data_IF_745045916613
#
_entry.id   IF_745045916613
#
_cell.length_a   1.000
_cell.length_b   1.000
_cell.length_c   1.000
_cell.angle_alpha   90.00
_cell.angle_beta   90.00
_cell.angle_gamma   90.00
#
_symmetry.space_group_name_H-M   'P 1'
#
loop_
_entity.id
_entity.type
_entity.pdbx_description
1 polymer ?
#
# COMPACT_ATOMS: atom_id res chain seq x y z
N UNK A 1 -7.36 -12.10 -18.97
CA UNK A 1 -8.70 -12.16 -17.93
C UNK A 1 -8.93 -11.03 -17.96
N UNK A 2 -8.93 -9.60 -18.43
CA UNK A 2 -9.67 -8.22 -18.46
C UNK A 2 -10.82 -8.05 -19.04
N UNK A 3 -11.21 -8.92 -19.86
CA UNK A 3 -12.32 -8.62 -21.10
C UNK A 3 -13.86 -8.74 -20.34
N UNK A 4 -14.25 -9.99 -19.77
CA UNK A 4 -15.62 -10.55 -19.59
C UNK A 4 -15.87 -10.29 -18.58
N UNK A 5 -15.72 -9.08 -17.79
CA UNK A 5 -16.64 -8.52 -16.23
C UNK A 5 -17.17 -7.14 -16.82
N UNK A 6 -16.34 -6.43 -17.65
CA UNK A 6 -16.70 -5.06 -18.55
C UNK A 6 -17.37 -5.54 -19.66
N UNK A 7 -17.59 -6.72 -20.45
CA UNK A 7 -18.45 -6.79 -21.28
C UNK A 7 -19.97 -7.33 -20.44
N UNK A 8 -19.70 -8.22 -19.53
CA UNK A 8 -20.49 -8.94 -18.99
C UNK A 8 -21.77 -7.38 -17.96
N UNK A 9 -21.35 -6.66 -17.75
CA UNK A 9 -21.60 -5.17 -17.27
C UNK A 9 -22.15 -4.48 -17.66
N UNK A 10 -21.57 -3.94 -18.88
CA UNK A 10 -21.89 -3.08 -20.19
C UNK A 10 -23.47 -3.36 -20.67
N UNK A 11 -23.81 -4.55 -20.62
CA UNK A 11 -24.52 -5.82 -21.59
C UNK A 11 -25.83 -5.52 -20.80
N UNK A 12 -25.44 -5.77 -19.35
CA UNK A 12 -26.31 -5.98 -18.24
C UNK A 12 -27.27 -4.43 -18.32
N UNK A 13 -25.79 -3.25 -17.94
CA UNK A 13 -26.58 -2.14 -18.09
C UNK A 13 -27.28 -1.10 -19.48
N UNK A 14 -27.12 -1.64 -20.93
CA UNK A 14 -27.66 -1.66 -21.47
C UNK A 14 -28.89 -2.20 -21.70
N UNK A 15 -29.21 -3.77 -20.98
CA UNK A 15 -30.22 -3.73 -20.98
C UNK A 15 -31.29 -3.29 -19.93
N UNK A 16 -30.84 -3.40 -18.77
CA UNK A 16 -31.64 -2.53 -17.45
C UNK A 16 -32.21 -1.08 -18.00
N UNK A 17 -30.69 -0.06 -18.94
CA UNK A 17 -30.97 0.92 -19.29
C UNK A 17 -32.43 1.15 -20.47
N UNK A 18 -32.67 0.03 -21.51
CA UNK A 18 -33.38 -0.31 -22.29
C UNK A 18 -34.78 0.06 -21.79
N UNK A 19 -35.15 -1.30 -20.96
CA UNK A 19 -36.54 -1.55 -20.32
C UNK A 19 -36.80 -0.51 -18.96
N UNK A 20 -35.89 0.28 -18.67
CA UNK A 20 -36.61 1.34 -17.55
C UNK A 20 -37.54 1.56 -17.63
N UNK A 21 -38.43 1.94 -18.79
CA UNK A 21 -39.72 2.55 -18.84
C UNK A 21 -40.48 1.57 -18.29
N UNK A 22 -40.35 0.51 -18.90
CA UNK A 22 -41.37 -1.09 -18.41
C UNK A 22 -41.08 -1.86 -17.10
N UNK A 23 -39.88 -1.42 -16.36
CA UNK A 23 -39.49 -1.77 -15.08
C UNK A 23 -40.32 -1.29 -13.87
N UNK A 24 -41.01 -2.48 -13.39
CA UNK A 24 -41.29 -2.27 -11.55
C UNK A 24 -40.55 -1.78 -10.86
N UNK A 25 -40.61 -1.51 -10.13
CA UNK A 25 -40.23 -0.53 -8.47
C UNK A 25 -39.09 -1.90 -8.53
N UNK A 26 -39.99 -2.67 -8.07
CA UNK A 26 -39.55 -4.40 -7.21
C UNK A 26 -38.30 -4.84 -8.47
N UNK A 27 -38.17 -4.68 -9.69
CA UNK A 27 -36.83 -4.94 -10.70
C UNK A 27 -36.00 -3.71 -10.93
N UNK A 28 -36.09 -2.55 -10.78
CA UNK A 28 -35.74 -1.79 -10.43
C UNK A 28 -34.82 -1.71 -9.41
N UNK A 29 -35.23 -2.49 -8.25
CA UNK A 29 -34.15 -2.52 -6.98
C UNK A 29 -33.81 -3.57 -7.15
N UNK A 30 -33.93 -4.64 -7.71
CA UNK A 30 -32.70 -6.27 -8.19
C UNK A 30 -32.02 -5.76 -9.23
N UNK A 31 -32.15 -4.77 -9.83
CA UNK A 31 -31.09 -4.47 -11.23
C UNK A 31 -30.42 -3.04 -10.48
N UNK A 32 -30.80 -2.44 -9.43
CA UNK A 32 -29.53 -1.42 -8.21
C UNK A 32 -28.96 -2.32 -7.97
N UNK A 33 -29.17 -3.98 -7.25
CA UNK A 33 -28.69 -4.70 -6.18
C UNK A 33 -27.56 -5.28 -7.08
N UNK A 34 -27.49 -5.97 -8.39
CA UNK A 34 -26.36 -6.43 -9.07
C UNK A 34 -25.60 -5.38 -10.35
N UNK A 35 -26.34 -4.52 -10.22
CA UNK A 35 -25.17 -3.30 -10.32
C UNK A 35 -23.87 -3.20 -9.20
N UNK A 36 -24.40 -2.71 -7.97
CA UNK A 36 -23.57 -2.79 -6.49
C UNK A 36 -23.11 -4.04 -6.78
N UNK A 37 -23.53 -5.23 -6.89
CA UNK A 37 -22.81 -6.24 -6.62
C UNK A 37 -21.67 -6.64 -7.65
N UNK A 38 -21.47 -6.08 -8.93
CA UNK A 38 -20.90 -6.24 -10.06
C UNK A 38 -19.71 -4.90 -9.72
N UNK A 39 -19.95 -4.18 -9.00
CA UNK A 39 -18.75 -2.89 -9.10
C UNK A 39 -17.94 -2.98 -7.62
N UNK A 40 -18.76 -4.07 -6.97
CA UNK A 40 -18.19 -4.40 -5.80
C UNK A 40 -16.79 -5.74 -6.02
N UNK A 41 -17.44 -6.47 -7.00
CA UNK A 41 -16.78 -7.41 -7.36
C UNK A 41 -15.49 -6.67 -8.42
N UNK A 42 -15.47 -6.08 -9.00
CA UNK A 42 -14.34 -5.36 -9.95
C UNK A 42 -12.97 -4.91 -9.11
N UNK A 43 -14.21 -4.18 -7.93
CA UNK A 43 -13.37 -3.75 -6.91
C UNK A 43 -12.10 -4.34 -5.92
N UNK A 44 -12.95 -5.54 -5.65
CA UNK A 44 -12.43 -6.84 -5.21
C UNK A 44 -10.75 -7.58 -5.97
N UNK A 45 -11.77 -7.42 -7.40
CA UNK A 45 -10.59 -8.07 -7.89
C UNK A 45 -9.32 -6.92 -8.26
N UNK A 46 -9.59 -5.76 -8.35
CA UNK A 46 -8.60 -4.53 -8.24
C UNK A 46 -7.65 -4.42 -7.81
N UNK A 47 -8.14 -4.33 -6.22
CA UNK A 47 -7.53 -4.44 -5.08
C UNK A 47 -6.58 -5.65 -5.14
N UNK A 48 -7.09 -6.94 -5.30
CA UNK A 48 -6.02 -7.66 -5.35
C UNK A 48 -4.65 -8.11 -6.58
N UNK A 49 -4.98 -7.32 -7.68
CA UNK A 49 -4.82 -7.48 -8.56
C UNK A 49 -3.61 -6.19 -8.45
N UNK A 50 -3.80 -5.11 -7.40
CA UNK A 50 -2.92 -4.42 -7.56
C UNK A 50 -2.20 -4.85 -6.00
N UNK A 51 -2.20 -5.08 -5.53
CA UNK A 51 -1.84 -5.91 -4.35
C UNK A 51 -1.31 -7.31 -4.74
N UNK A 52 -0.97 -7.84 -5.58
CA UNK A 52 -0.19 -9.35 -5.74
C UNK A 52 1.07 -8.31 -7.06
N UNK A 53 0.23 -7.01 -7.49
CA UNK A 53 1.43 -6.51 -8.35
C UNK A 53 2.73 -6.20 -7.66
N UNK A 54 2.46 -5.31 -6.61
CA UNK A 54 3.13 -4.77 -5.44
C UNK A 54 3.95 -6.10 -5.10
N UNK A 55 3.82 -7.01 -5.06
CA UNK A 55 3.95 -8.30 -4.32
C UNK A 55 5.11 -9.02 -5.24
N UNK A 56 4.93 -8.77 -6.54
CA UNK A 56 5.84 -9.39 -7.72
C UNK A 56 7.14 -9.15 -7.49
N UNK A 57 8.51 -9.56 -7.62
CA UNK A 57 9.33 -9.70 -7.55
C UNK A 57 10.18 -8.57 -8.35
N UNK A 58 9.88 -8.45 -9.70
CA UNK A 58 9.80 -6.99 -10.57
C UNK A 58 9.45 -5.74 -9.97
N UNK A 59 8.14 -5.92 -9.43
CA UNK A 59 8.07 -4.39 -8.72
C UNK A 59 8.99 -3.96 -7.28
N UNK A 60 9.00 -5.15 -6.73
CA UNK A 60 9.65 -5.00 -4.82
C UNK A 60 11.68 -4.55 -5.84
N UNK A 61 12.06 -4.84 -6.91
CA UNK A 61 13.22 -4.58 -7.06
C UNK A 61 13.30 -3.23 -7.74
N UNK A 62 11.94 -3.00 -9.00
CA UNK A 62 12.16 -1.54 -9.22
C UNK A 62 12.00 -1.10 -8.28
N UNK A 63 10.90 -1.12 -6.97
CA UNK A 63 10.81 0.34 -6.34
C UNK A 63 11.88 0.45 -5.19
N UNK A 64 12.60 -1.05 -4.72
CA UNK A 64 14.06 -0.16 -4.56
C UNK A 64 14.92 -0.20 -5.13
N UNK A 65 15.16 0.20 -6.43
CA UNK A 65 15.97 0.64 -7.03
C UNK A 65 15.63 1.81 -7.44
N UNK A 66 14.30 2.44 -7.36
CA UNK A 66 14.03 4.12 -7.46
C UNK A 66 14.22 4.76 -6.28
N UNK A 67 13.78 3.75 -5.29
CA UNK A 67 14.21 4.80 -3.92
C UNK A 67 15.72 5.01 -3.80
N UNK A 68 16.37 3.95 -4.03
CA UNK A 68 17.70 3.91 -3.47
C UNK A 68 18.28 5.15 -4.04
N UNK A 69 18.18 4.97 -5.90
CA UNK A 69 18.76 6.63 -6.42
C UNK A 69 18.35 7.51 -6.19
N UNK A 70 16.74 7.87 -6.00
CA UNK A 70 16.20 9.07 -5.24
C UNK A 70 17.32 9.49 -3.70
N UNK A 71 16.96 8.74 -2.89
CA UNK A 71 18.27 8.76 -1.69
C UNK A 71 19.53 9.34 -1.80
N UNK A 72 19.98 8.59 -3.33
CA UNK A 72 21.36 8.58 -3.23
C UNK A 72 21.63 9.96 -3.85
N UNK A 73 21.06 10.83 -4.91
CA UNK A 73 20.60 12.01 -5.39
C UNK A 73 20.67 13.51 -4.18
N UNK A 74 19.81 12.78 -3.47
CA UNK A 74 18.85 13.84 -2.22
C UNK A 74 20.25 14.37 -1.36
N UNK A 75 19.95 15.65 -0.91
CA UNK A 75 20.63 16.10 0.32
C UNK A 75 19.85 15.24 1.64
N UNK A 76 20.59 14.50 2.45
CA UNK A 76 20.55 13.42 3.30
C UNK A 76 20.08 14.78 4.65
N UNK A 77 20.71 15.51 4.59
CA UNK A 77 20.61 16.47 5.43
C UNK A 77 18.92 17.15 6.11
N UNK A 78 18.46 18.02 4.70
CA UNK A 78 17.28 18.04 4.63
C UNK A 78 16.40 17.18 4.76
N UNK A 79 16.47 15.96 4.48
CA UNK A 79 15.29 15.04 4.73
C UNK A 79 15.26 14.59 5.96
N UNK A 80 16.65 14.51 6.51
CA UNK A 80 16.25 14.01 8.27
C UNK A 80 15.92 15.22 8.82
N UNK A 81 15.72 16.44 8.37
CA UNK A 81 15.15 17.66 9.31
C UNK A 81 13.40 17.32 9.46
N UNK A 82 12.98 16.80 7.72
CA UNK A 82 11.63 16.37 8.53
C UNK A 82 11.28 15.18 9.41
N UNK A 83 12.53 14.52 9.84
CA UNK A 83 12.22 13.02 10.57
C UNK A 83 12.31 13.60 12.19
N UNK A 84 13.33 14.33 12.39
CA UNK A 84 13.35 14.96 13.86
C UNK A 84 12.46 15.68 14.71
N UNK A 85 10.76 15.90 14.16
CA UNK A 85 10.06 16.02 14.67
C UNK A 85 8.92 14.35 15.27
N UNK A 86 9.15 13.78 14.86
CA UNK A 86 8.80 12.00 15.17
C UNK A 86 9.71 11.65 15.53
N UNK A 87 10.93 11.23 15.62
CA UNK A 87 11.88 10.97 16.59
C UNK A 87 11.77 11.62 18.10
N UNK A 88 11.71 13.00 18.09
CA UNK A 88 11.56 13.42 19.28
C UNK A 88 10.20 12.50 20.09
N UNK A 89 9.21 12.57 19.22
CA UNK A 89 8.27 11.73 20.14
C UNK A 89 8.31 10.53 20.41
N UNK A 90 9.52 9.70 19.66
CA UNK A 90 9.33 8.12 19.91
C UNK A 90 10.26 8.22 20.69
N UNK A 91 11.37 8.76 20.59
CA UNK A 91 13.18 8.94 21.41
C UNK A 91 13.65 8.21 20.78
N UNK A 92 14.04 8.07 19.17
CA UNK A 92 14.01 7.35 18.87
C UNK A 92 13.85 5.79 18.50
N UNK A 93 13.05 5.35 19.39
CA UNK A 93 12.60 3.91 19.49
C UNK A 93 11.38 3.78 18.93
N UNK A 94 10.97 2.99 17.93
CA UNK A 94 9.85 2.30 17.17
C UNK A 94 9.30 1.57 17.34
N UNK A 95 8.16 0.96 17.49
CA UNK A 95 7.59 -0.24 17.78
C UNK A 95 7.01 -0.99 16.21
N UNK A 96 6.27 -2.43 16.23
CA UNK A 96 5.73 -2.35 15.25
C UNK A 96 4.25 -2.12 15.24
N UNK A 97 4.42 -1.42 13.91
CA UNK A 97 2.91 -0.91 14.07
C UNK A 97 3.41 0.72 13.62
N UNK A 98 4.16 1.41 13.80
CA UNK A 98 4.81 2.58 14.10
C UNK A 98 4.83 2.88 12.53
N UNK A 99 5.06 4.38 12.36
CA UNK A 99 5.64 4.98 10.72
C UNK A 99 6.75 5.24 11.44
N UNK A 100 7.67 5.04 10.11
CA UNK A 100 9.07 5.14 10.49
C UNK A 100 9.33 6.05 8.82
N UNK A 101 10.21 6.87 9.11
CA UNK A 101 10.78 7.59 7.67
C UNK A 101 12.45 7.41 7.41
N UNK A 102 12.86 7.85 6.67
CA UNK A 102 14.41 7.86 6.21
C UNK A 102 15.03 7.60 7.11
N UNK A 103 16.06 6.11 7.18
CA UNK A 103 16.96 6.10 8.32
C UNK A 103 17.44 4.69 8.06
N UNK A 104 18.25 4.36 9.17
CA UNK A 104 18.64 3.02 9.58
C UNK A 104 18.07 2.56 11.11
N UNK A 105 16.83 1.50 10.58
CA UNK A 105 16.63 0.88 11.79
C UNK A 105 17.42 -0.63 12.14
N UNK A 106 17.92 -0.56 13.68
CA UNK A 106 18.73 -1.62 14.66
C UNK A 106 17.28 -2.22 15.34
N UNK A 107 17.03 -3.68 15.35
CA UNK A 107 16.62 -4.10 16.10
C UNK A 107 17.12 -4.18 17.89
N UNK A 108 16.75 -3.75 18.73
CA UNK A 108 16.98 -3.75 19.99
C UNK A 108 17.41 -5.24 20.76
N UNK A 109 16.83 -6.07 20.28
CA UNK A 109 16.85 -7.16 20.71
C UNK A 109 18.23 -8.19 20.06
N UNK A 110 18.10 -8.23 18.63
CA UNK A 110 19.37 -8.85 18.12
C UNK A 110 20.01 -8.48 17.24
N UNK A 111 19.98 -6.94 16.70
CA UNK A 111 20.76 -5.78 16.50
C UNK A 111 20.93 -5.99 14.61
N UNK A 112 19.84 -6.92 13.98
CA UNK A 112 19.35 -6.64 13.19
C UNK A 112 18.93 -5.61 12.28
N UNK A 113 20.20 -5.06 11.11
CA UNK A 113 20.11 -3.89 10.55
C UNK A 113 18.89 -3.84 9.21
N UNK A 114 18.27 -2.73 9.13
CA UNK A 114 17.69 -2.34 8.19
C UNK A 114 17.62 -0.73 7.52
N UNK A 115 18.02 -0.84 6.50
CA UNK A 115 17.76 0.72 6.00
C UNK A 115 16.68 1.15 5.36
N UNK A 116 16.25 2.43 5.39
CA UNK A 116 14.60 2.96 5.13
C UNK A 116 15.16 3.93 4.77
N UNK A 117 14.57 3.96 2.70
CA UNK A 117 14.76 4.87 1.99
C UNK A 117 13.30 5.67 1.79
N UNK A 118 12.62 5.31 2.75
CA UNK A 118 10.90 5.92 2.30
C UNK A 118 10.42 5.72 3.68
N UNK A 119 9.25 6.09 3.65
CA UNK A 119 8.05 6.04 4.59
C UNK A 119 7.59 4.54 4.83
N UNK A 120 7.79 4.26 6.03
CA UNK A 120 7.32 2.69 6.29
C UNK A 120 6.46 2.42 7.32
N UNK A 121 5.55 1.64 7.41
CA UNK A 121 5.62 0.55 8.73
C UNK A 121 6.58 -0.28 9.17
N UNK A 122 7.04 0.07 11.08
CA UNK A 122 7.87 -1.25 10.85
C UNK A 122 6.71 -2.54 10.67
N UNK A 123 7.44 -3.39 10.77
CA UNK A 123 7.53 -4.93 10.51
C UNK A 123 8.36 -5.66 11.93
N UNK A 124 7.82 -6.69 12.22
CA UNK A 124 8.58 -7.77 13.05
C UNK A 124 10.16 -8.02 12.68
N UNK A 125 10.80 -8.05 13.68
CA UNK A 125 12.34 -8.21 13.34
C UNK A 125 12.45 -9.58 11.89
N UNK A 126 13.11 -9.40 11.37
CA UNK A 126 12.95 -10.79 10.33
C UNK A 126 14.44 -11.55 11.04
N UNK A 127 14.99 -11.35 12.12
CA UNK A 127 15.69 -11.98 12.35
C UNK A 127 15.80 -12.98 13.83
N UNK A 128 14.61 -12.23 14.61
CA UNK A 128 14.14 -12.64 15.53
C UNK A 128 12.60 -12.40 16.33
N UNK A 129 11.36 -12.07 15.18
CA UNK A 129 10.67 -11.60 15.80
C UNK A 129 10.30 -10.51 16.68
N UNK A 130 11.22 -9.70 17.07
CA UNK A 130 11.40 -8.70 18.09
C UNK A 130 10.68 -7.58 17.38
N UNK A 131 9.78 -6.89 18.21
CA UNK A 131 8.83 -6.03 17.89
C UNK A 131 9.20 -4.35 18.45
N UNK A 132 10.57 -4.25 19.41
CA UNK A 132 10.95 -2.34 19.54
C UNK A 132 12.62 -2.23 18.29
N UNK A 133 12.93 -1.54 17.71
CA UNK A 133 13.64 -0.65 17.31
C UNK A 133 14.09 0.33 17.38
N UNK A 134 15.71 0.65 17.23
CA UNK A 134 16.10 2.17 17.14
C UNK A 134 16.35 2.27 15.64
N UNK A 135 15.54 3.68 15.87
CA UNK A 135 16.16 4.43 14.51
C UNK A 135 17.88 5.28 14.45
N UNK A 136 18.47 5.24 13.71
CA UNK A 136 19.27 6.08 13.55
C UNK A 136 19.73 6.76 12.29
N UNK A 137 20.21 8.00 12.46
CA UNK A 137 20.05 8.46 11.07
C UNK A 137 21.18 8.02 10.32
N UNK A 138 21.09 8.64 8.68
CA UNK A 138 22.61 7.77 8.07
C UNK A 138 23.83 8.84 8.34
N UNK A 139 24.89 7.93 8.30
CA UNK A 139 26.23 8.81 8.35
C UNK A 139 26.08 10.37 6.98
N UNK A 140 26.51 11.11 7.59
CA UNK A 140 26.33 12.38 6.36
C UNK A 140 27.52 12.14 4.90
#
# INVERSE_FOLDING_TARGET
>A
MGNDFTQRFVLKAEAYLGAAGDLTKKELTEASAYIRHDIGEFNKDYQTSVSSFKLSAWYQAWDKITWGALAAITDKTQVEWTEVGDDLQHQGRYRTGDEVGFGLLTCVRCGYQKELFHPAIVLSCAGCDGDEFMRESFDP
#
